data_IF_006185773300
#
_entry.id   IF_006185773300
#
_cell.length_a   1.000
_cell.length_b   1.000
_cell.length_c   1.000
_cell.angle_alpha   90.00
_cell.angle_beta   90.00
_cell.angle_gamma   90.00
#
_symmetry.space_group_name_H-M   'P 1'
#
loop_
_entity.id
_entity.type
_entity.pdbx_description
1 polymer ?
#
# COMPACT_ATOMS: atom_id res chain seq x y z
N UNK A 1 -9.85 1.28 -11.16
CA UNK A 1 -9.25 0.94 -10.11
C UNK A 1 -7.85 0.62 -10.60
N UNK A 2 -6.67 1.12 -10.41
CA UNK A 2 -5.40 1.47 -10.47
C UNK A 2 -4.54 0.04 -9.70
N UNK A 3 -3.53 -0.57 -9.92
CA UNK A 3 -2.67 -1.39 -9.40
C UNK A 3 -1.52 -0.96 -9.42
N UNK A 4 -0.93 -1.23 -8.27
CA UNK A 4 0.42 -1.22 -7.66
C UNK A 4 0.78 -2.25 -7.00
N UNK A 5 2.01 -3.05 -7.64
CA UNK A 5 2.76 -4.32 -7.00
C UNK A 5 4.12 -3.67 -6.48
N UNK A 6 4.53 -4.25 -5.17
CA UNK A 6 5.84 -4.00 -4.81
C UNK A 6 6.59 -4.75 -4.44
N UNK A 7 7.64 -5.22 -5.03
CA UNK A 7 8.31 -6.45 -4.35
C UNK A 7 9.09 -6.36 -2.98
N UNK A 8 9.18 -7.53 -1.89
CA UNK A 8 9.30 -7.39 -0.81
C UNK A 8 10.61 -8.36 -0.21
N UNK A 9 11.92 -7.71 -0.15
CA UNK A 9 12.96 -8.69 0.39
C UNK A 9 13.02 -8.59 1.76
N UNK A 10 14.86 -9.79 1.76
CA UNK A 10 15.04 -9.92 3.02
C UNK A 10 16.57 -9.05 2.52
N UNK A 11 16.77 -8.26 3.79
CA UNK A 11 18.30 -7.31 3.56
C UNK A 11 18.62 -7.30 4.85
N UNK A 12 19.78 -7.48 5.08
CA UNK A 12 20.59 -7.53 6.77
C UNK A 12 19.55 -7.60 7.70
N UNK A 13 18.74 -8.69 7.82
CA UNK A 13 17.82 -9.43 8.63
C UNK A 13 16.71 -8.07 8.82
N UNK A 14 16.19 -7.38 7.94
CA UNK A 14 15.20 -6.53 7.56
C UNK A 14 14.51 -6.75 6.62
N UNK A 15 13.26 -7.14 6.85
CA UNK A 15 12.11 -7.16 5.13
C UNK A 15 12.02 -6.01 5.20
N UNK A 16 12.56 -5.19 3.69
CA UNK A 16 12.00 -4.13 2.94
C UNK A 16 11.69 -4.27 1.83
N UNK A 17 10.82 -2.97 1.21
CA UNK A 17 10.12 -2.55 -0.07
C UNK A 17 11.01 -2.37 -0.98
N UNK A 18 11.46 -3.11 -2.35
CA UNK A 18 12.34 -2.91 -2.81
C UNK A 18 12.40 -1.34 -3.60
N UNK A 19 13.28 -0.51 -3.62
CA UNK A 19 12.96 0.76 -4.44
C UNK A 19 12.62 1.56 -3.71
N UNK A 20 11.90 1.64 -2.06
CA UNK A 20 11.16 2.20 -1.81
C UNK A 20 12.09 2.60 0.01
N UNK A 21 12.67 3.67 -0.01
CA UNK A 21 13.54 4.21 1.51
C UNK A 21 12.74 4.50 2.25
N UNK A 22 12.89 4.35 3.34
CA UNK A 22 12.20 4.68 4.44
C UNK A 22 11.07 3.77 5.56
N UNK A 23 11.14 2.81 4.58
CA UNK A 23 10.25 1.46 5.21
C UNK A 23 11.51 0.40 5.02
N UNK A 24 11.16 -0.37 7.03
CA UNK A 24 11.57 -1.39 7.14
C UNK A 24 11.21 -1.89 8.12
N UNK A 25 11.31 -3.22 8.48
CA UNK A 25 10.63 -4.08 9.40
C UNK A 25 12.13 -4.85 9.83
N UNK A 26 12.60 -5.37 11.22
CA UNK A 26 13.71 -6.06 11.68
C UNK A 26 13.11 -6.62 11.64
N UNK A 27 13.73 -8.25 11.44
CA UNK A 27 12.70 -9.54 12.02
C UNK A 27 13.70 -10.14 13.45
N UNK A 28 14.73 -9.34 14.15
CA UNK A 28 15.05 -9.69 15.62
C UNK A 28 14.02 -9.25 16.64
N UNK A 29 14.10 -7.26 15.88
CA UNK A 29 12.69 -6.68 17.22
C UNK A 29 11.47 -6.16 16.09
N UNK A 30 11.02 -6.92 15.35
CA UNK A 30 9.63 -6.35 14.47
C UNK A 30 8.94 -5.40 15.04
N UNK A 31 8.73 -4.42 14.71
CA UNK A 31 8.12 -3.41 14.93
C UNK A 31 7.85 -3.00 13.38
N UNK A 32 6.07 -2.42 13.97
CA UNK A 32 5.95 -1.98 12.32
C UNK A 32 5.21 -0.31 12.62
N UNK A 33 5.99 0.57 11.95
CA UNK A 33 5.19 1.73 12.17
C UNK A 33 4.98 2.54 11.05
N UNK A 34 3.59 2.30 11.37
CA UNK A 34 2.53 2.61 10.41
C UNK A 34 2.55 4.43 9.39
N UNK A 35 3.23 5.64 10.20
CA UNK A 35 3.59 6.15 9.36
C UNK A 35 4.59 6.39 8.19
N UNK A 36 5.42 5.46 8.35
CA UNK A 36 6.24 4.96 7.49
C UNK A 36 5.59 4.27 6.03
N UNK A 37 5.07 2.95 6.86
CA UNK A 37 4.68 2.32 5.60
C UNK A 37 3.21 2.97 5.06
N UNK A 38 2.52 3.85 5.34
CA UNK A 38 1.37 5.39 4.53
C UNK A 38 2.46 5.69 3.80
N UNK A 39 3.33 6.15 4.25
CA UNK A 39 4.43 7.23 3.48
C UNK A 39 5.12 6.49 1.75
N UNK A 40 5.40 5.10 2.63
CA UNK A 40 5.79 4.07 1.70
C UNK A 40 5.09 3.56 0.23
N UNK A 41 3.56 3.31 1.00
CA UNK A 41 2.68 2.57 -0.05
C UNK A 41 1.63 3.19 -0.30
N UNK A 42 1.06 3.91 0.49
CA UNK A 42 -0.18 4.63 0.08
C UNK A 42 -0.43 6.33 0.05
N UNK A 43 0.71 6.72 -0.03
CA UNK A 43 1.35 8.51 -0.31
C UNK A 43 0.87 8.53 -1.63
N UNK A 44 0.08 9.59 -2.20
CA UNK A 44 -0.20 9.98 -3.47
C UNK A 44 -1.43 8.82 -4.15
N UNK A 45 -1.89 7.91 -3.04
CA UNK A 45 -3.12 7.43 -3.83
C UNK A 45 -4.52 8.18 -3.68
N UNK A 46 -5.04 8.41 -4.56
CA UNK A 46 -6.51 9.90 -4.51
C UNK A 46 -6.98 8.79 -5.26
N UNK A 47 -6.80 8.13 -6.12
CA UNK A 47 -8.15 6.81 -6.69
C UNK A 47 -8.19 5.34 -5.91
N UNK A 48 -9.15 4.67 -6.23
CA UNK A 48 -9.27 2.68 -5.92
C UNK A 48 -8.15 2.59 -6.14
N UNK A 49 -6.67 2.07 -5.50
CA UNK A 49 -6.04 1.22 -5.63
C UNK A 49 -5.78 0.00 -5.41
N UNK A 50 -5.28 -1.08 -5.42
CA UNK A 50 -4.67 -2.18 -5.42
C UNK A 50 -3.62 -2.46 -5.06
N UNK A 51 -2.71 -2.64 -3.64
CA UNK A 51 -1.54 -2.68 -3.52
C UNK A 51 -1.29 -3.93 -3.31
N UNK A 52 -0.36 -4.63 -4.49
CA UNK A 52 0.28 -6.47 -3.90
C UNK A 52 1.47 -6.01 -3.59
N UNK A 53 2.00 -6.92 -2.40
CA UNK A 53 3.33 -7.13 -2.07
C UNK A 53 3.44 -8.88 -2.20
N UNK A 54 4.62 -8.59 -3.33
CA UNK A 54 5.16 -10.08 -3.77
C UNK A 54 6.88 -9.82 -2.95
N UNK A 55 6.64 -11.25 -2.62
CA UNK A 55 7.68 -11.70 -1.88
C UNK A 55 8.87 -12.42 -2.76
N UNK A 56 10.46 -12.13 -2.40
CA UNK A 56 11.47 -12.58 -3.22
C UNK A 56 11.58 -13.79 -2.45
N UNK A 57 12.48 -14.64 -3.34
CA UNK A 57 12.77 -15.77 -2.78
C UNK A 57 13.37 -15.87 -1.53
N UNK A 58 14.70 -15.09 -1.40
CA UNK A 58 15.14 -14.85 -0.42
C UNK A 58 14.52 -15.01 0.90
N UNK A 59 13.51 -13.71 0.84
CA UNK A 59 12.05 -13.98 1.80
C UNK A 59 11.11 -15.08 2.67
N UNK A 60 11.03 -15.97 1.19
CA UNK A 60 10.39 -16.97 1.35
C UNK A 60 10.47 -18.16 2.11
N UNK A 61 12.41 -18.34 1.88
CA UNK A 61 13.26 -19.10 2.82
C UNK A 61 13.45 -18.76 3.79
N UNK A 62 12.96 -17.78 4.53
CA UNK A 62 13.27 -17.37 6.10
C UNK A 62 12.03 -17.57 6.52
N UNK A 63 11.54 -18.62 7.60
CA UNK A 63 10.09 -18.42 7.82
C UNK A 63 9.87 -17.81 9.02
N UNK A 64 10.74 -17.13 9.69
CA UNK A 64 10.03 -16.03 10.24
C UNK A 64 9.88 -14.75 9.74
N UNK A 65 10.96 -14.20 8.84
CA UNK A 65 10.51 -13.23 8.08
C UNK A 65 9.52 -13.84 7.39
N UNK A 66 8.62 -14.43 6.86
CA UNK A 66 7.79 -14.91 6.11
C UNK A 66 7.09 -14.60 6.71
N UNK A 67 6.51 -15.40 7.93
CA UNK A 67 5.45 -15.00 8.81
C UNK A 67 5.25 -13.49 9.08
N UNK A 68 6.22 -12.90 8.78
CA UNK A 68 6.05 -11.07 9.12
C UNK A 68 5.48 -10.46 8.13
N UNK A 69 6.21 -10.89 7.00
CA UNK A 69 5.75 -10.39 5.55
C UNK A 69 4.25 -11.15 5.28
N UNK A 70 3.57 -12.00 5.60
CA UNK A 70 2.57 -12.45 5.51
C UNK A 70 1.63 -11.64 6.20
N UNK A 71 2.19 -11.03 7.37
CA UNK A 71 0.80 -10.11 8.52
C UNK A 71 1.13 -9.15 8.01
N UNK A 72 2.21 -8.20 7.43
CA UNK A 72 2.59 -6.84 6.57
C UNK A 72 1.54 -7.04 5.32
N UNK A 73 1.25 -8.13 4.41
CA UNK A 73 0.71 -8.27 3.39
C UNK A 73 -0.98 -8.01 3.67
N UNK A 74 -1.60 -8.74 4.82
CA UNK A 74 -3.12 -8.46 5.31
C UNK A 74 -3.04 -7.19 6.20
N UNK A 75 -1.72 -6.35 6.47
CA UNK A 75 -2.57 -5.26 6.93
C UNK A 75 -2.74 -4.38 5.65
N UNK A 76 -1.45 -4.28 4.38
CA UNK A 76 -2.08 -3.85 3.03
C UNK A 76 -3.41 -4.04 2.62
N UNK A 77 -3.78 -5.40 2.53
CA UNK A 77 -4.74 -5.68 2.09
C UNK A 77 -5.80 -5.17 2.59
N UNK A 78 -6.03 -5.21 3.74
CA UNK A 78 -7.27 -4.33 4.84
C UNK A 78 -7.36 -3.13 4.71
N UNK A 79 -6.12 -2.42 4.51
CA UNK A 79 -6.05 -1.07 4.34
C UNK A 79 -7.16 -1.01 2.98
N UNK A 80 -6.52 -0.93 1.41
CA UNK A 80 -7.15 -1.22 0.39
C UNK A 80 -8.61 -1.39 0.38
N UNK A 81 -9.01 -2.30 1.39
CA UNK A 81 -10.34 -2.52 1.23
C UNK A 81 -11.34 -2.11 1.61
N UNK A 82 -10.71 -1.03 2.71
CA UNK A 82 -11.21 0.07 3.62
C UNK A 82 -11.21 0.91 2.96
N UNK A 83 -10.15 1.74 2.19
CA UNK A 83 -9.74 2.94 1.86
C UNK A 83 -10.36 3.23 0.38
N UNK A 84 -10.58 1.57 -0.46
CA UNK A 84 -11.06 2.24 -1.78
C UNK A 84 -12.72 2.87 -2.26
N UNK A 85 -13.27 1.82 -1.18
CA UNK A 85 -14.85 2.64 -1.25
C UNK A 85 -14.92 4.20 -1.28
N UNK A 86 -14.19 4.82 0.14
CA UNK A 86 -14.31 6.28 0.28
C UNK A 86 -13.71 7.04 -0.60
N UNK A 87 -12.18 6.65 -1.44
CA UNK A 87 -11.52 6.97 -2.55
C UNK A 87 -12.90 7.06 -4.26
N UNK A 88 -13.59 5.97 -4.37
CA UNK A 88 -14.75 5.92 -5.33
C UNK A 88 -15.63 7.05 -5.36
N UNK A 89 -16.23 6.95 -3.37
CA UNK A 89 -17.31 8.17 -3.64
C UNK A 89 -16.68 9.35 -3.61
N UNK A 90 -15.81 10.12 -3.29
CA UNK A 90 -14.72 11.19 -3.72
C UNK A 90 -14.79 11.24 -5.02
N UNK A 91 -13.81 10.11 -6.09
CA UNK A 91 -14.27 10.56 -7.66
C UNK A 91 -15.25 10.73 -7.98
N UNK A 92 -16.05 10.05 -8.07
CA UNK A 92 -17.68 10.07 -8.42
C UNK A 92 -18.64 11.80 -8.18
N UNK A 93 -17.94 12.24 -6.94
CA UNK A 93 -18.20 13.56 -6.35
C UNK A 93 -18.00 14.40 -6.96
N UNK A 94 -16.46 14.25 -7.46
CA UNK A 94 -15.60 15.03 -8.38
C UNK A 94 -16.06 15.44 -9.54
N UNK A 95 -16.64 13.55 -10.31
CA UNK A 95 -17.18 13.93 -11.94
C UNK A 95 -18.15 14.82 -11.78
N UNK A 96 -19.32 14.70 -10.50
CA UNK A 96 -20.73 15.58 -10.66
C UNK A 96 -20.76 16.74 -10.73
N UNK A 97 -19.65 17.31 -9.84
CA UNK A 97 -19.38 19.39 -8.83
C UNK A 97 -18.84 19.51 -10.98
N UNK A 98 -18.34 18.69 -12.12
CA UNK A 98 -18.30 19.03 -12.65
C UNK A 98 -18.74 19.22 -14.06
N UNK A 99 -19.80 18.13 -13.74
CA UNK A 99 -20.76 18.55 -14.65
C UNK A 99 -21.89 19.71 -14.18
N UNK A 100 -22.11 19.94 -13.17
CA UNK A 100 -22.94 21.30 -12.81
C UNK A 100 -22.16 22.74 -13.13
N UNK A 101 -21.25 22.60 -12.74
CA UNK A 101 -20.87 23.68 -13.53
C UNK A 101 -20.74 24.30 -14.68
N UNK A 102 -20.73 23.64 -15.33
CA UNK A 102 -20.92 23.38 -17.08
C UNK A 102 -22.40 24.03 -17.58
N UNK A 103 -23.26 22.96 -16.77
CA UNK A 103 -24.85 23.71 -16.90
C UNK A 103 -25.42 24.67 -16.28
N UNK A 104 -24.46 25.22 -15.26
CA UNK A 104 -25.01 26.92 -14.88
C UNK A 104 -24.06 27.88 -15.70
N UNK A 105 -23.25 27.58 -16.90
CA UNK A 105 -22.39 28.65 -17.79
C UNK A 105 -23.19 28.29 -18.82
N UNK A 106 -23.85 27.94 -19.46
CA UNK A 106 -24.68 27.63 -20.36
C UNK A 106 -26.24 28.19 -20.79
#
# INVERSE_FOLDING_TARGET
>A
MAQKAYKVGLKDGKIAIEGVDGFSIDVEDPKLNVGKLYSALFAGIDEPTTISLEPTTELKQDRKAFSFFESLKKIVDGACEKMNPGLADIAKKAEGLDADDVAKRS
#
